data_IF_855615344965
#
_entry.id   IF_855615344965
#
_cell.length_a   1.000
_cell.length_b   1.000
_cell.length_c   1.000
_cell.angle_alpha   90.00
_cell.angle_beta   90.00
_cell.angle_gamma   90.00
#
_symmetry.space_group_name_H-M   'P 1'
#
loop_
_entity.id
_entity.type
_entity.pdbx_description
1 polymer ?
#
# COMPACT_ATOMS: atom_id res chain seq x y z
N UNK A 1 -1.61 4.37 -16.79
CA UNK A 1 -1.86 3.42 -16.49
C UNK A 1 -0.63 3.17 -15.07
N UNK A 2 -0.82 2.35 -14.00
CA UNK A 2 0.18 2.12 -12.59
C UNK A 2 0.03 0.30 -12.91
N UNK A 3 1.26 -0.23 -13.48
CA UNK A 3 1.28 -1.85 -13.05
C UNK A 3 1.32 -1.96 -11.80
N UNK A 4 0.71 -3.38 -11.87
CA UNK A 4 0.66 -4.36 -10.38
C UNK A 4 1.55 -4.68 -9.98
N UNK A 5 3.01 -4.62 -10.80
CA UNK A 5 3.77 -5.19 -9.79
C UNK A 5 4.58 -4.41 -9.32
N UNK A 6 4.58 -3.32 -10.03
CA UNK A 6 5.32 -1.60 -9.37
C UNK A 6 4.39 -1.95 -7.97
N UNK A 7 2.92 -1.52 -7.58
CA UNK A 7 2.49 -1.42 -6.37
C UNK A 7 2.63 -2.58 -5.73
N UNK A 8 2.89 -3.68 -5.95
CA UNK A 8 3.35 -4.84 -4.89
C UNK A 8 4.54 -4.78 -4.63
N UNK A 9 5.83 -4.17 -5.40
CA UNK A 9 7.14 -3.85 -4.86
C UNK A 9 6.99 -2.95 -4.23
N UNK A 10 6.53 -1.74 -4.63
CA UNK A 10 6.10 -0.62 -3.10
C UNK A 10 5.69 -1.09 -1.76
N UNK A 11 4.74 -2.01 -1.39
CA UNK A 11 4.31 -2.52 -0.62
C UNK A 11 5.14 -2.90 0.34
N UNK A 12 5.59 -4.27 -0.99
CA UNK A 12 6.54 -5.46 0.13
C UNK A 12 7.83 -4.06 0.77
N UNK A 13 8.54 -3.85 -0.46
CA UNK A 13 9.72 -3.44 -0.30
C UNK A 13 10.36 -2.65 0.46
N UNK A 14 8.97 -1.74 0.11
CA UNK A 14 9.08 -0.23 0.32
C UNK A 14 8.37 0.24 1.62
N UNK A 15 7.30 0.22 1.71
CA UNK A 15 6.62 0.27 2.42
C UNK A 15 6.25 -1.01 3.59
N UNK A 16 6.99 -1.75 3.95
CA UNK A 16 6.72 -2.65 4.59
C UNK A 16 5.87 -3.55 4.69
N UNK A 17 4.68 -3.93 3.82
CA UNK A 17 3.51 -4.86 3.70
C UNK A 17 4.17 -6.57 4.03
N UNK A 18 3.35 -7.26 4.58
CA UNK A 18 3.59 -8.70 4.60
C UNK A 18 2.40 -9.42 3.90
N UNK A 19 2.65 -10.10 2.76
CA UNK A 19 1.80 -10.40 2.32
C UNK A 19 1.00 -11.84 3.11
N UNK A 20 -0.30 -11.83 3.10
CA UNK A 20 -1.11 -12.91 4.06
C UNK A 20 -1.75 -13.98 3.15
N UNK A 21 -2.04 -14.04 2.38
CA UNK A 21 -2.65 -15.03 1.14
C UNK A 21 -2.19 -15.74 -0.11
N UNK A 22 -2.68 -16.57 -0.97
CA UNK A 22 -2.71 -16.59 -2.05
C UNK A 22 -3.41 -16.49 -3.49
N UNK A 23 -4.91 -16.61 -2.63
CA UNK A 23 -6.06 -16.66 -3.46
C UNK A 23 -6.94 -14.78 -3.92
N UNK A 24 -6.54 -14.25 -2.96
CA UNK A 24 -6.40 -12.61 -2.93
C UNK A 24 -5.35 -12.17 -2.67
N UNK A 25 -4.52 -11.08 -3.44
CA UNK A 25 -3.41 -10.61 -2.92
C UNK A 25 -3.66 -9.20 -1.65
N UNK A 26 -4.13 -10.08 -0.52
CA UNK A 26 -4.02 -9.23 0.56
C UNK A 26 -2.36 -8.92 1.00
N UNK A 27 -2.49 -7.61 1.42
CA UNK A 27 -0.95 -7.15 2.41
C UNK A 27 -1.68 -6.53 3.54
N UNK A 28 -0.73 -7.01 4.85
CA UNK A 28 -1.19 -6.40 5.83
C UNK A 28 -0.17 -5.23 6.60
N UNK A 29 -0.13 -4.18 7.11
CA UNK A 29 1.05 -3.82 8.06
C UNK A 29 0.88 -3.87 9.43
N UNK A 30 2.15 -4.15 9.89
CA UNK A 30 2.30 -4.00 11.85
C UNK A 30 3.25 -3.34 11.94
N UNK A 31 2.39 -2.74 13.62
CA UNK A 31 3.51 -1.81 14.34
C UNK A 31 4.64 -2.88 15.13
N UNK A 32 5.53 -2.10 15.63
CA UNK A 32 6.82 -2.23 16.22
C UNK A 32 6.21 -3.69 17.02
N UNK A 33 5.15 -4.06 18.05
CA UNK A 33 4.39 -4.38 18.61
C UNK A 33 4.12 -6.09 17.99
N UNK A 34 3.96 -6.22 17.06
CA UNK A 34 2.86 -6.90 15.95
C UNK A 34 1.76 -6.46 15.64
N UNK A 35 1.38 -5.44 16.26
CA UNK A 35 -0.37 -5.71 16.43
C UNK A 35 -0.46 -4.92 14.54
N UNK A 36 -1.49 -5.09 14.26
CA UNK A 36 -1.96 -5.16 12.51
C UNK A 36 -2.58 -3.42 12.52
N UNK A 37 -1.55 -2.77 11.80
CA UNK A 37 -2.35 -1.47 11.58
C UNK A 37 -3.06 -0.67 10.24
N UNK A 38 -3.07 -1.52 8.86
CA UNK A 38 -3.43 -1.14 7.50
C UNK A 38 -3.32 -2.24 6.99
N UNK A 39 -4.34 -2.55 6.31
CA UNK A 39 -4.75 -3.84 5.39
C UNK A 39 -5.07 -2.99 4.18
N UNK A 40 -4.72 -3.59 2.85
CA UNK A 40 -5.27 -3.59 1.69
C UNK A 40 -5.42 -4.76 0.72
N UNK A 41 -5.85 -4.70 0.08
CA UNK A 41 -6.32 -5.81 -1.15
C UNK A 41 -6.27 -5.41 -2.92
N UNK A 42 -4.89 -5.63 -3.54
CA UNK A 42 -4.88 -5.90 -4.50
C UNK A 42 -5.79 -6.71 -5.47
N UNK A 43 -6.86 -6.09 -5.90
CA UNK A 43 -7.83 -7.20 -6.72
C UNK A 43 -6.79 -7.12 -7.76
N UNK A 44 -7.13 -8.49 -8.52
CA UNK A 44 -6.69 -8.71 -10.06
C UNK A 44 -7.67 -8.46 -11.02
N UNK A 45 -7.78 -7.10 -11.69
CA UNK A 45 -8.44 -6.96 -12.86
C UNK A 45 -8.16 -7.80 -13.82
N UNK A 46 -9.36 -7.96 -15.12
CA UNK A 46 -9.42 -8.72 -16.15
C UNK A 46 -8.04 -9.28 -16.52
N UNK A 47 -7.18 -8.42 -16.89
CA UNK A 47 -5.60 -8.53 -17.56
C UNK A 47 -4.88 -8.57 -16.59
N UNK A 48 -4.99 -8.58 -15.35
CA UNK A 48 -3.68 -8.50 -14.54
C UNK A 48 -2.56 -7.32 -14.66
N UNK A 49 -2.17 -6.68 -15.27
CA UNK A 49 -0.99 -5.94 -15.61
C UNK A 49 -1.19 -4.67 -15.28
N UNK A 50 -2.74 -4.04 -15.57
CA UNK A 50 -2.97 -2.38 -15.24
C UNK A 50 -4.09 -2.44 -14.25
N UNK A 51 -3.52 -1.37 -13.32
CA UNK A 51 -4.82 -0.98 -12.09
C UNK A 51 -5.80 0.40 -12.34
N UNK A 52 -6.59 0.09 -12.63
CA UNK A 52 -7.43 1.36 -12.58
C UNK A 52 -7.40 2.58 -11.70
N UNK A 53 -8.03 3.66 -12.20
CA UNK A 53 -8.04 4.93 -11.25
C UNK A 53 -8.65 4.38 -10.14
N UNK A 54 -9.87 3.99 -10.48
CA UNK A 54 -10.68 3.50 -9.18
C UNK A 54 -10.27 2.72 -8.20
N UNK A 55 -9.56 1.30 -8.85
CA UNK A 55 -9.20 0.60 -7.96
C UNK A 55 -7.54 1.57 -6.82
N UNK A 56 -6.76 2.16 -7.47
CA UNK A 56 -5.72 2.86 -7.05
C UNK A 56 -6.15 3.84 -6.21
N UNK A 57 -7.83 4.48 -6.42
CA UNK A 57 -8.53 5.25 -5.51
C UNK A 57 -8.71 4.54 -4.34
N UNK A 58 -9.04 3.30 -4.39
CA UNK A 58 -9.87 2.62 -2.63
C UNK A 58 -8.13 1.92 -2.48
N UNK A 59 -7.17 1.71 -3.22
CA UNK A 59 -6.05 1.20 -2.15
C UNK A 59 -5.69 2.50 -1.24
N UNK A 60 -5.31 3.79 -2.18
CA UNK A 60 -5.15 5.04 -1.54
C UNK A 60 -5.70 5.25 -0.37
N UNK A 61 -6.97 5.28 -0.31
CA UNK A 61 -7.82 5.29 0.78
C UNK A 61 -7.68 4.35 2.20
N UNK A 62 -7.39 3.17 1.21
CA UNK A 62 -6.93 1.91 2.68
C UNK A 62 -5.69 2.31 3.34
N UNK A 63 -4.53 2.87 2.39
CA UNK A 63 -3.10 2.74 2.85
C UNK A 63 -2.99 4.10 3.90
N UNK A 64 -4.31 4.81 3.66
CA UNK A 64 -4.18 6.17 4.55
C UNK A 64 -3.41 7.28 3.55
N UNK A 65 -3.43 7.09 2.53
CA UNK A 65 -2.73 8.37 1.63
C UNK A 65 -3.76 8.32 0.72
N UNK A 66 -3.69 10.04 0.30
CA UNK A 66 -4.14 10.73 -0.90
C UNK A 66 -3.43 9.97 -2.12
N UNK A 67 -4.23 10.68 -2.93
CA UNK A 67 -3.69 10.33 -4.43
C UNK A 67 -2.33 10.47 -4.79
N UNK A 68 -1.68 11.57 -4.49
CA UNK A 68 -0.54 11.99 -4.65
C UNK A 68 0.50 11.48 -3.70
N UNK A 69 0.10 11.02 -2.69
CA UNK A 69 1.03 10.50 -2.10
C UNK A 69 0.91 9.16 -2.13
N UNK A 70 0.26 8.22 -2.58
CA UNK A 70 0.51 6.61 -3.18
C UNK A 70 0.84 6.99 -4.66
N UNK A 71 1.62 8.04 -5.60
CA UNK A 71 2.25 8.16 -6.59
C UNK A 71 3.28 8.49 -6.07
N UNK A 72 3.51 9.21 -5.14
CA UNK A 72 5.23 9.14 -4.67
C UNK A 72 5.63 8.14 -4.12
N UNK A 73 4.93 7.08 -4.02
CA UNK A 73 5.16 5.90 -2.84
C UNK A 73 5.43 5.00 -4.26
N UNK A 74 4.83 4.95 -4.70
CA UNK A 74 5.09 4.20 -6.17
C UNK A 74 6.00 4.71 -7.15
N UNK A 75 6.03 6.12 -7.44
CA UNK A 75 7.52 6.68 -8.24
C UNK A 75 8.45 6.68 -7.67
N UNK A 76 8.84 5.78 -6.45
CA UNK A 76 10.10 5.72 -5.51
C UNK A 76 10.20 7.22 -4.50
N UNK A 77 9.54 8.29 -4.52
CA UNK A 77 10.06 9.29 -3.81
C UNK A 77 9.39 9.24 -1.83
N UNK A 78 8.37 8.76 -1.68
CA UNK A 78 7.97 8.67 -0.77
C UNK A 78 8.90 7.35 0.17
N UNK A 79 9.66 8.00 1.09
CA UNK A 79 10.66 6.55 2.06
C UNK A 79 9.32 5.87 3.24
N UNK A 80 9.98 4.81 3.69
CA UNK A 80 9.28 4.62 4.46
C UNK A 80 9.16 4.94 5.61
N UNK A 81 9.59 5.50 6.11
CA UNK A 81 9.70 6.69 7.55
C UNK A 81 9.22 7.28 7.22
N UNK A 82 8.82 7.96 5.67
CA UNK A 82 8.23 9.04 5.76
C UNK A 82 6.70 8.33 5.72
N UNK A 83 6.68 7.31 5.21
CA UNK A 83 5.06 6.98 5.29
C UNK A 83 4.68 6.86 6.86
N UNK A 84 5.12 6.67 7.77
CA UNK A 84 4.93 6.01 9.18
C UNK A 84 5.07 7.30 9.60
N UNK A 85 5.85 8.18 9.65
CA UNK A 85 5.11 9.56 9.98
C UNK A 85 4.13 9.99 9.34
N UNK A 86 3.67 10.01 8.01
CA UNK A 86 2.30 10.18 7.64
C UNK A 86 0.98 9.40 8.64
N UNK A 87 1.64 8.25 9.07
CA UNK A 87 0.78 7.20 9.99
C UNK A 87 0.60 7.59 11.21
N UNK A 88 1.61 8.19 11.96
CA UNK A 88 2.15 8.33 13.14
C UNK A 88 1.34 9.71 13.54
N UNK A 89 1.03 10.75 12.35
CA UNK A 89 0.00 11.80 12.54
C UNK A 89 -0.88 12.03 12.34
N UNK A 90 -1.20 10.51 11.98
CA UNK A 90 -2.80 10.51 11.79
C UNK A 90 -3.23 9.50 12.92
N UNK A 91 -2.19 9.41 14.26
CA UNK A 91 -3.00 8.50 15.51
C UNK A 91 -2.57 7.19 15.34
N UNK A 92 -1.57 6.41 14.40
CA UNK A 92 -1.63 5.21 14.46
C UNK A 92 -0.23 4.92 14.86
N UNK A 93 0.27 3.84 16.20
CA UNK A 93 1.37 3.78 16.50
C UNK A 93 1.88 2.53 15.97
N UNK A 94 3.15 3.31 15.24
CA UNK A 94 4.47 2.83 14.26
C UNK A 94 5.25 2.01 14.96
#
# INVERSE_FOLDING_TARGET
>A
MIQTQKLRSTLENKLGFSKLTKKHENYKLQDRNGNFIIHTIISKGASGKDINKGILSAISRQLQLNSQQLESAIKCTLSREDYYDLLRKKGYNM
#
